data_IF_617784270116
#
_entry.id   IF_617784270116
#
_cell.length_a   1.000
_cell.length_b   1.000
_cell.length_c   1.000
_cell.angle_alpha   90.00
_cell.angle_beta   90.00
_cell.angle_gamma   90.00
#
_symmetry.space_group_name_H-M   'P 1'
#
loop_
_entity.id
_entity.type
_entity.pdbx_description
1 polymer ?
#
# COMPACT_ATOMS: atom_id res chain seq x y z
N UNK A 1 -2.70 8.15 3.08
CA UNK A 1 -3.71 7.85 3.92
C UNK A 1 -3.24 6.62 4.91
N UNK A 2 -3.23 6.42 6.08
CA UNK A 2 -3.15 5.21 6.55
C UNK A 2 -3.95 5.30 7.99
N UNK A 3 -3.95 3.56 8.77
CA UNK A 3 -5.08 3.34 9.65
C UNK A 3 -4.34 2.47 10.44
N UNK A 4 -4.35 2.69 12.15
CA UNK A 4 -4.31 1.19 12.69
C UNK A 4 -5.06 0.74 12.99
N UNK A 5 -5.24 -0.10 13.39
CA UNK A 5 -5.90 -1.60 13.76
C UNK A 5 -5.70 -2.41 14.78
N UNK A 6 -6.49 -2.91 15.60
CA UNK A 6 -6.23 -3.65 16.01
C UNK A 6 -5.99 -5.29 15.47
N UNK A 7 -4.69 -5.91 15.80
CA UNK A 7 -3.84 -6.76 15.28
C UNK A 7 -5.25 -8.39 15.14
N UNK A 8 -6.22 -8.05 15.81
CA UNK A 8 -7.14 -9.09 15.49
C UNK A 8 -8.61 -8.64 14.35
N UNK A 9 -8.41 -7.68 13.58
CA UNK A 9 -9.16 -7.34 12.59
C UNK A 9 -8.59 -7.67 11.10
N UNK A 10 -9.50 -8.11 10.51
CA UNK A 10 -9.68 -8.66 9.11
C UNK A 10 -9.52 -6.91 8.23
N UNK A 11 -7.70 -7.21 7.77
CA UNK A 11 -7.98 -6.00 6.87
C UNK A 11 -8.41 -6.14 5.62
N UNK A 12 -9.18 -7.05 5.14
CA UNK A 12 -9.66 -6.97 4.12
C UNK A 12 -10.75 -5.44 3.81
N UNK A 13 -11.47 -5.47 4.95
CA UNK A 13 -12.43 -4.16 4.45
C UNK A 13 -12.01 -2.62 4.65
N UNK A 14 -10.52 -2.86 4.82
CA UNK A 14 -10.03 -1.82 5.41
C UNK A 14 -9.47 -1.13 4.00
N UNK A 15 -8.90 -1.53 2.97
CA UNK A 15 -8.63 -0.88 1.68
C UNK A 15 -10.08 -0.45 1.17
N UNK A 16 -11.06 -0.43 1.34
CA UNK A 16 -12.34 0.46 0.69
C UNK A 16 -12.00 1.87 1.41
N UNK A 17 -11.98 1.67 3.36
CA UNK A 17 -12.14 2.83 3.73
C UNK A 17 -10.52 3.77 3.82
N UNK A 18 -9.53 2.73 3.34
CA UNK A 18 -8.64 3.73 2.72
C UNK A 18 -8.45 4.51 1.40
N UNK A 19 -9.63 3.67 0.73
CA UNK A 19 -9.47 4.20 -0.44
C UNK A 19 -10.82 5.03 -0.71
N UNK A 20 -11.54 5.50 -0.35
CA UNK A 20 -13.16 5.84 -0.18
C UNK A 20 -12.91 7.54 -0.20
N UNK A 21 -11.98 8.33 0.59
CA UNK A 21 -12.03 9.94 -0.04
C UNK A 21 -11.13 10.24 -1.29
N UNK A 22 -10.64 9.02 -2.03
CA UNK A 22 -10.10 9.29 -3.49
C UNK A 22 -11.54 9.18 -4.37
N UNK A 23 -11.31 10.11 -5.36
CA UNK A 23 -12.54 9.83 -6.40
C UNK A 23 -12.46 9.01 -7.47
N UNK A 24 -10.78 9.04 -7.66
CA UNK A 24 -10.31 8.52 -8.85
C UNK A 24 -8.66 7.61 -8.09
N UNK A 25 -8.44 6.09 -8.41
CA UNK A 25 -7.33 5.61 -7.90
C UNK A 25 -6.74 5.03 -9.51
N UNK A 26 -5.67 4.88 -9.24
CA UNK A 26 -4.87 4.31 -10.24
C UNK A 26 -4.45 2.80 -9.88
N UNK A 27 -3.14 2.15 -10.01
CA UNK A 27 -3.00 0.82 -9.75
C UNK A 27 -2.95 0.61 -7.94
N UNK A 28 -3.24 -0.08 -7.88
CA UNK A 28 -3.46 -0.41 -6.24
C UNK A 28 -2.86 -2.07 -6.05
N UNK A 29 -1.70 -2.04 -5.91
CA UNK A 29 -1.12 -3.05 -5.29
C UNK A 29 -1.61 -3.86 -3.55
N UNK A 30 -1.93 -4.76 -3.72
CA UNK A 30 -2.29 -5.21 -2.14
C UNK A 30 -2.10 -6.47 -1.87
N UNK A 31 -1.84 -6.92 -0.40
CA UNK A 31 -1.13 -7.76 -0.24
C UNK A 31 -2.43 -9.53 -0.41
N UNK A 32 -2.13 -10.47 -0.72
CA UNK A 32 -2.58 -11.42 -0.43
C UNK A 32 -4.16 -11.39 0.44
N UNK A 33 -4.04 -10.86 1.85
CA UNK A 33 -4.83 -10.73 3.37
C UNK A 33 -6.16 -9.64 2.25
N UNK A 34 -6.23 -8.85 1.21
CA UNK A 34 -6.71 -8.02 0.93
C UNK A 34 -7.92 -8.16 -0.63
N UNK A 35 -7.08 -9.96 -1.10
CA UNK A 35 -7.65 -10.74 -2.03
C UNK A 35 -9.08 -10.71 -1.70
N UNK A 36 -9.77 -10.72 -2.76
CA UNK A 36 -11.30 -10.38 -2.78
C UNK A 36 -12.29 -9.96 -3.73
N UNK A 37 -13.38 -10.36 -4.65
CA UNK A 37 -13.90 -9.82 -5.05
C UNK A 37 -14.61 -8.59 -5.09
N UNK A 38 -14.77 -7.83 -3.92
CA UNK A 38 -15.81 -6.94 -3.12
C UNK A 38 -14.68 -6.20 -3.31
N UNK A 39 -13.09 -6.28 -2.87
CA UNK A 39 -12.26 -4.89 -3.41
C UNK A 39 -11.89 -5.08 -5.09
N UNK A 40 -12.16 -5.72 -5.47
CA UNK A 40 -11.66 -5.53 -6.69
C UNK A 40 -12.59 -4.93 -7.39
N UNK A 41 -13.76 -4.72 -7.32
CA UNK A 41 -14.69 -4.57 -8.03
C UNK A 41 -15.24 -2.68 -7.26
N UNK A 42 -14.95 -2.74 -6.17
CA UNK A 42 -14.68 -1.17 -5.43
C UNK A 42 -13.66 -0.39 -6.70
N UNK A 43 -12.32 -1.23 -6.42
CA UNK A 43 -11.44 -0.38 -7.02
C UNK A 43 -11.13 -0.14 -8.82
N UNK A 44 -11.76 -1.16 -9.00
CA UNK A 44 -12.85 -0.67 -10.38
C UNK A 44 -13.69 0.28 -11.05
N UNK A 45 -15.12 0.56 -10.00
CA UNK A 45 -15.53 1.54 -9.84
C UNK A 45 -15.19 3.01 -9.29
N UNK A 46 -13.36 2.70 -9.05
CA UNK A 46 -12.64 4.35 -8.76
C UNK A 46 -12.03 4.38 -10.48
N UNK A 47 -12.52 3.48 -11.00
CA UNK A 47 -11.52 3.77 -12.49
C UNK A 47 -9.91 3.23 -12.22
N UNK A 48 -9.57 2.44 -11.20
CA UNK A 48 -8.30 1.66 -10.90
C UNK A 48 -8.20 0.16 -11.01
N UNK A 49 -6.91 -0.05 -11.33
CA UNK A 49 -6.79 -1.44 -11.53
C UNK A 49 -5.96 -1.99 -10.26
N UNK A 50 -6.71 -3.01 -10.08
CA UNK A 50 -6.07 -3.82 -8.28
C UNK A 50 -5.43 -5.19 -9.02
N UNK A 51 -4.10 -5.18 -7.96
CA UNK A 51 -3.58 -6.47 -8.02
C UNK A 51 -3.22 -7.14 -6.64
N UNK A 52 -3.46 -8.11 -6.84
CA UNK A 52 -3.41 -9.07 -5.30
C UNK A 52 -3.40 -10.31 -5.47
N UNK A 53 -2.40 -10.97 -5.31
CA UNK A 53 -2.33 -12.27 -5.39
C UNK A 53 -3.51 -13.25 -4.60
N UNK A 54 -3.98 -13.93 -5.19
CA UNK A 54 -5.11 -15.00 -4.77
C UNK A 54 -5.08 -15.89 -4.06
N UNK A 55 -5.85 -16.40 -3.27
CA UNK A 55 -6.09 -17.29 -2.04
C UNK A 55 -5.49 -18.85 -3.19
N UNK A 56 -5.39 -19.97 -2.10
CA UNK A 56 -5.81 -21.10 -2.49
C UNK A 56 -6.37 -21.22 -2.98
N UNK A 57 -7.71 -21.27 -2.55
CA UNK A 57 -9.39 -21.41 -2.50
C UNK A 57 -9.68 -20.37 -3.33
N UNK A 58 -9.12 -19.19 -4.08
CA UNK A 58 -10.05 -18.45 -4.65
C UNK A 58 -11.22 -19.16 -6.37
N UNK A 59 -11.87 -18.37 -6.18
CA UNK A 59 -12.82 -18.91 -7.16
C UNK A 59 -12.64 -17.90 -8.97
N UNK A 60 -12.83 -17.98 -10.05
CA UNK A 60 -12.60 -17.08 -10.51
C UNK A 60 -14.58 -16.61 -10.85
N UNK A 61 -15.09 -16.47 -9.48
CA UNK A 61 -16.78 -16.22 -9.61
C UNK A 61 -16.90 -14.65 -9.25
N UNK A 62 -17.84 -14.27 -9.40
CA UNK A 62 -18.58 -13.10 -8.53
C UNK A 62 -18.33 -11.69 -9.71
N UNK A 63 -17.81 -11.01 -8.83
CA UNK A 63 -17.85 -9.41 -9.96
C UNK A 63 -16.80 -9.58 -10.97
N UNK A 64 -17.14 -9.33 -12.06
CA UNK A 64 -16.45 -8.90 -13.85
C UNK A 64 -15.07 -8.37 -13.28
N UNK A 65 -14.81 -7.73 -12.44
CA UNK A 65 -13.47 -7.36 -12.35
C UNK A 65 -12.61 -8.37 -11.90
N UNK A 66 -13.00 -8.88 -10.86
CA UNK A 66 -12.21 -9.84 -10.28
C UNK A 66 -12.04 -11.02 -10.96
N UNK A 67 -13.10 -11.57 -12.24
CA UNK A 67 -12.52 -12.45 -13.23
C UNK A 67 -11.43 -12.53 -14.12
N UNK A 68 -11.46 -10.67 -14.41
CA UNK A 68 -10.49 -10.31 -15.07
C UNK A 68 -9.18 -10.45 -14.62
N UNK A 69 -9.27 -10.07 -13.36
CA UNK A 69 -7.98 -10.03 -12.55
C UNK A 69 -7.38 -11.81 -12.72
N UNK A 70 -8.19 -12.47 -12.54
CA UNK A 70 -7.99 -14.12 -12.17
C UNK A 70 -7.48 -14.90 -13.85
N UNK A 71 -8.09 -14.16 -14.66
CA UNK A 71 -7.76 -14.44 -16.03
C UNK A 71 -6.21 -13.83 -16.56
N UNK A 72 -5.53 -12.80 -15.93
CA UNK A 72 -5.07 -12.08 -16.18
C UNK A 72 -3.73 -12.63 -15.64
N UNK A 73 -3.63 -13.27 -14.19
CA UNK A 73 -2.88 -13.36 -13.76
C UNK A 73 -2.71 -15.41 -13.91
N UNK A 74 -3.23 -15.90 -14.97
CA UNK A 74 -3.66 -17.22 -15.36
C UNK A 74 -2.72 -17.04 -16.92
N UNK A 75 -3.47 -16.18 -17.43
CA UNK A 75 -2.65 -15.94 -18.87
C UNK A 75 -1.23 -15.27 -18.61
N UNK A 76 -1.21 -14.37 -17.79
CA UNK A 76 0.25 -13.52 -18.00
C UNK A 76 0.73 -13.45 -16.40
N UNK A 77 1.31 -14.76 -15.73
CA UNK A 77 1.84 -14.65 -14.92
C UNK A 77 3.26 -14.04 -14.40
N UNK A 78 4.11 -14.09 -15.14
CA UNK A 78 5.26 -13.03 -15.10
C UNK A 78 5.30 -11.86 -15.19
N UNK A 79 4.56 -11.73 -15.49
CA UNK A 79 3.98 -9.79 -15.93
C UNK A 79 3.16 -9.35 -14.42
N UNK A 80 2.31 -9.90 -14.06
CA UNK A 80 1.18 -10.10 -13.06
C UNK A 80 2.24 -10.12 -11.73
N UNK A 81 3.20 -10.79 -11.44
CA UNK A 81 4.57 -11.05 -10.39
C UNK A 81 5.63 -9.73 -10.63
N UNK A 82 5.50 -9.31 -11.76
CA UNK A 82 6.54 -8.27 -11.91
C UNK A 82 6.03 -7.04 -11.18
N UNK A 83 4.53 -6.63 -11.99
CA UNK A 83 3.75 -5.47 -11.08
C UNK A 83 3.51 -5.78 -9.65
N UNK A 84 3.17 -6.88 -9.16
CA UNK A 84 3.15 -7.24 -7.37
C UNK A 84 4.42 -6.58 -6.86
N UNK A 85 5.69 -7.42 -7.36
CA UNK A 85 6.98 -6.79 -6.77
C UNK A 85 7.24 -5.38 -6.15
N UNK A 86 6.22 -4.61 -7.10
CA UNK A 86 6.60 -2.95 -6.35
C UNK A 86 5.94 -3.16 -5.13
N UNK A 87 5.11 -4.22 -4.27
CA UNK A 87 4.62 -3.93 -3.05
C UNK A 87 6.05 -4.04 -2.48
N UNK A 88 7.13 -4.51 -2.48
CA UNK A 88 8.23 -4.17 -1.63
C UNK A 88 8.67 -2.61 -1.06
N UNK A 89 7.95 -1.71 -2.16
CA UNK A 89 8.44 0.01 -2.10
C UNK A 89 7.63 -0.12 -0.40
N UNK A 90 6.74 -0.50 -0.19
CA UNK A 90 5.41 -0.44 0.92
C UNK A 90 6.16 -0.60 2.01
N UNK A 91 7.28 -1.94 1.77
CA UNK A 91 8.21 -2.36 2.82
C UNK A 91 9.49 -1.57 2.99
N UNK A 92 9.83 -1.31 1.77
CA UNK A 92 10.85 -0.12 2.12
C UNK A 92 10.64 1.03 3.08
N UNK A 93 9.59 1.69 2.68
CA UNK A 93 8.80 3.10 3.47
C UNK A 93 8.51 2.49 5.26
N UNK A 94 8.50 1.61 5.54
CA UNK A 94 8.17 0.73 6.66
C UNK A 94 9.48 0.58 7.80
N UNK A 95 10.43 -0.04 6.63
CA UNK A 95 11.71 -0.55 7.18
C UNK A 95 12.71 0.88 7.78
N UNK A 96 12.25 1.90 6.65
CA UNK A 96 13.21 3.27 6.43
C UNK A 96 12.75 3.91 8.04
N UNK A 97 11.40 3.51 8.09
CA UNK A 97 10.67 4.53 9.91
C UNK A 97 11.11 3.76 10.90
N UNK A 98 11.50 2.41 10.93
CA UNK A 98 11.86 1.89 11.75
C UNK A 98 13.67 2.06 12.01
N UNK A 99 13.76 2.09 11.38
CA UNK A 99 15.54 2.35 11.24
C UNK A 99 15.51 3.37 11.92
N UNK A 100 14.99 4.33 11.39
CA UNK A 100 15.06 6.16 11.86
C UNK A 100 14.30 6.11 13.03
N UNK A 101 13.28 5.84 13.05
CA UNK A 101 12.45 6.49 14.87
C UNK A 101 12.17 5.38 15.68
N UNK A 102 12.84 3.82 15.07
CA UNK A 102 12.62 2.64 16.07
C UNK A 102 11.25 1.93 15.98
N UNK A 103 11.03 0.73 15.90
CA UNK A 103 10.50 -0.23 16.00
C UNK A 103 9.13 0.17 17.20
N UNK A 104 9.06 0.24 18.33
CA UNK A 104 8.21 0.76 19.12
C UNK A 104 8.01 2.11 19.88
N UNK A 105 6.51 2.02 19.57
CA UNK A 105 5.72 3.41 20.16
C UNK A 105 6.02 3.98 21.44
N UNK A 106 6.49 4.80 21.89
CA UNK A 106 6.94 5.08 23.38
C UNK A 106 5.64 5.75 24.14
N UNK A 107 4.35 5.82 23.32
CA UNK A 107 3.57 5.91 23.76
C UNK A 107 2.55 4.88 23.89
N UNK A 108 1.63 4.71 25.66
CA UNK A 108 1.12 4.01 26.34
C UNK A 108 -0.33 4.07 26.07
N UNK A 109 -0.93 4.90 25.49
CA UNK A 109 -2.60 5.32 25.48
C UNK A 109 -2.55 5.13 23.86
N UNK A 110 -3.51 4.07 23.19
CA UNK A 110 -4.40 3.93 22.00
C UNK A 110 -4.28 5.12 20.73
N UNK A 111 -4.95 6.45 21.62
CA UNK A 111 -5.00 7.21 20.80
C UNK A 111 -3.43 8.55 20.37
N UNK A 112 -2.53 8.01 21.44
CA UNK A 112 -1.23 8.48 21.63
C UNK A 112 -0.32 8.17 20.55
N UNK A 113 -0.60 6.71 20.50
CA UNK A 113 0.01 5.71 19.28
C UNK A 113 -0.30 6.03 17.96
N UNK A 114 -1.43 6.29 18.57
CA UNK A 114 -1.98 7.19 16.72
C UNK A 114 -1.42 8.62 16.01
N UNK A 115 -1.38 9.34 16.94
CA UNK A 115 -0.90 10.55 16.52
C UNK A 115 0.48 10.17 16.96
N UNK A 116 1.77 9.70 17.36
CA UNK A 116 3.34 9.40 17.05
C UNK A 116 3.43 8.51 15.93
N UNK A 117 2.59 7.65 15.72
CA UNK A 117 2.59 6.94 14.22
C UNK A 117 2.06 8.02 12.97
N UNK A 118 1.53 8.73 13.31
CA UNK A 118 0.95 10.32 12.35
C UNK A 118 2.38 11.14 12.21
N UNK A 119 2.99 11.30 13.20
CA UNK A 119 4.16 12.08 13.34
C UNK A 119 5.25 11.28 12.78
N UNK A 120 5.48 10.30 12.64
CA UNK A 120 6.75 9.45 12.33
C UNK A 120 6.74 9.54 10.54
N UNK A 121 5.60 9.62 10.28
CA UNK A 121 4.94 9.40 8.67
C UNK A 121 5.56 10.69 8.19
N UNK A 122 4.37 11.80 8.65
CA UNK A 122 4.67 13.23 8.38
C UNK A 122 6.59 13.46 8.26
N UNK A 123 6.98 13.71 9.50
CA UNK A 123 8.71 13.70 9.53
C UNK A 123 9.43 13.24 8.70
N UNK A 124 8.96 11.73 7.86
CA UNK A 124 9.46 10.75 6.89
C UNK A 124 8.85 11.60 5.62
N UNK A 125 8.10 11.95 5.43
CA UNK A 125 7.31 12.40 4.48
C UNK A 125 8.38 14.42 3.86
N UNK A 126 8.16 14.94 5.21
CA UNK A 126 9.36 16.40 4.76
C UNK A 126 10.35 15.75 4.45
N UNK A 127 11.20 14.83 4.90
CA UNK A 127 12.93 14.76 4.84
C UNK A 127 12.60 14.06 3.31
N UNK A 128 11.36 13.40 2.51
CA UNK A 128 11.93 13.13 1.19
C UNK A 128 11.53 14.13 0.40
N UNK A 129 10.84 15.08 0.61
CA UNK A 129 10.36 16.42 0.11
C UNK A 129 11.54 17.42 -0.43
N UNK A 130 12.09 17.21 1.28
CA UNK A 130 13.56 18.00 1.24
C UNK A 130 14.39 17.56 0.55
N UNK A 131 14.95 16.28 0.86
CA UNK A 131 15.79 15.96 -0.32
C UNK A 131 15.76 15.96 -1.32
N UNK A 132 14.41 16.06 -2.10
CA UNK A 132 13.83 16.19 -3.58
C UNK A 132 14.09 17.35 -4.17
N UNK A 133 13.84 18.50 -2.96
CA UNK A 133 14.23 19.79 -3.52
C UNK A 133 15.42 20.18 -3.34
N UNK A 134 16.39 19.54 -2.09
CA UNK A 134 17.69 19.87 -2.62
C UNK A 134 18.79 19.23 -3.75
N UNK A 135 18.02 18.13 -3.93
CA UNK A 135 19.00 17.26 -4.86
C UNK A 135 18.69 18.30 -6.51
N UNK A 136 17.09 18.71 -6.61
CA UNK A 136 16.79 19.27 -7.61
C UNK A 136 17.71 20.89 -8.21
N UNK A 137 18.18 21.47 -6.82
CA UNK A 137 18.79 22.42 -6.76
C UNK A 137 20.12 22.37 -6.94
N UNK A 138 21.03 21.23 -6.56
CA UNK A 138 22.42 20.71 -6.82
C UNK A 138 22.46 20.16 -7.82
N UNK A 139 21.87 19.91 -8.80
CA UNK A 139 21.31 18.35 -10.20
C UNK A 139 21.93 17.40 -9.35
N UNK A 140 21.88 16.84 -8.18
CA UNK A 140 22.98 15.58 -7.82
C UNK A 140 21.28 14.60 -7.54
N UNK A 141 21.52 13.70 -8.51
CA UNK A 141 20.39 12.30 -8.23
C UNK A 141 20.59 11.87 -6.86
N UNK A 142 19.00 11.68 -6.68
CA UNK A 142 18.66 11.09 -5.29
C UNK A 142 19.29 10.05 -4.66
N UNK A 143 19.89 8.60 -6.14
CA UNK A 143 20.27 7.59 -5.54
C UNK A 143 21.94 7.54 -4.94
N UNK A 144 22.10 9.18 -5.58
CA UNK A 144 23.94 8.87 -5.43
C UNK A 144 24.39 9.67 -3.58
N UNK A 145 23.32 9.62 -2.54
CA UNK A 145 23.65 9.60 -1.28
C UNK A 145 23.60 7.99 -0.33
N UNK A 146 25.43 7.64 -1.02
CA UNK A 146 25.66 6.44 0.13
C UNK A 146 25.61 6.65 1.53
#
# INVERSE_FOLDING_TARGET
>A
EFRISNSRSNDSPFLRKLLEKFKQVGLVIADKGYSGDRNAEFVAKKQGAFFCPFKENAKPTGFSAWKKLFDLWNTFPSLCKGIYNHRSKVEAVFSALKNRYGDQLHSQKWFMRRREMAMRFIAYNVRIIVGIMITREKGIPLWVRA
#
